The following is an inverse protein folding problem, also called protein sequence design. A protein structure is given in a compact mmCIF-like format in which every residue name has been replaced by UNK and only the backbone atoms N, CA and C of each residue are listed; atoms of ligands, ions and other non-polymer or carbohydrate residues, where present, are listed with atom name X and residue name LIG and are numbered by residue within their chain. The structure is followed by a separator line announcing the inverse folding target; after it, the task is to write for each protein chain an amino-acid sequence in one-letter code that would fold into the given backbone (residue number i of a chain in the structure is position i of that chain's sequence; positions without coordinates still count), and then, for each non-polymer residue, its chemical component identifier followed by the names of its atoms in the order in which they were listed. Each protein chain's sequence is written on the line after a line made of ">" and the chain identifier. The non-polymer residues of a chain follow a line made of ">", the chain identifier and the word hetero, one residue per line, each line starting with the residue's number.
data_IF_361703469735
#
_entry.id   IF_361703469735
#
_cell.length_a   1.000
_cell.length_b   1.000
_cell.length_c   1.000
_cell.angle_alpha   90.00
_cell.angle_beta   90.00
_cell.angle_gamma   90.00
#
_symmetry.space_group_name_H-M   'P 1'
#
loop_
_entity.id
_entity.type
_entity.pdbx_description
1 polymer ?
#
# COMPACT_ATOMS: atom_id res chain seq x y z
N UNK A 1 -14.02 -14.03 -13.15
CA UNK A 1 -14.66 -12.96 -13.05
C UNK A 1 -13.90 -11.16 -12.87
N UNK A 2 -13.25 -11.55 -11.53
CA UNK A 2 -12.87 -10.45 -11.01
C UNK A 2 -11.32 -10.09 -11.52
N UNK A 3 -10.58 -10.68 -12.24
CA UNK A 3 -9.43 -10.54 -12.96
C UNK A 3 -9.69 -10.27 -13.83
N UNK A 4 -10.77 -10.49 -14.95
CA UNK A 4 -11.04 -10.25 -16.26
C UNK A 4 -11.14 -8.71 -16.13
N UNK A 5 -12.61 -8.20 -15.37
CA UNK A 5 -12.96 -7.14 -15.19
C UNK A 5 -12.31 -6.03 -14.75
N UNK A 6 -10.81 -6.09 -13.43
CA UNK A 6 -9.98 -5.62 -13.45
C UNK A 6 -8.92 -5.09 -14.94
N UNK A 7 -8.41 -6.11 -15.04
CA UNK A 7 -8.22 -5.80 -16.64
C UNK A 7 -8.49 -4.96 -17.42
N UNK A 8 -10.10 -5.07 -17.95
CA UNK A 8 -10.57 -4.69 -18.55
C UNK A 8 -10.61 -2.93 -18.10
N UNK A 9 -10.51 -2.26 -16.61
CA UNK A 9 -10.83 -1.85 -16.11
C UNK A 9 -9.63 -0.48 -16.20
N UNK A 10 -8.48 -1.03 -16.25
CA UNK A 10 -6.96 -1.11 -16.11
C UNK A 10 -6.60 -0.29 -17.31
N UNK A 11 -7.31 -1.17 -18.52
CA UNK A 11 -7.17 -0.52 -20.07
C UNK A 11 -8.06 0.83 -20.37
N UNK A 12 -9.46 1.20 -19.68
CA UNK A 12 -10.08 2.30 -19.82
C UNK A 12 -9.59 3.35 -19.11
N UNK A 13 -9.47 3.13 -17.95
CA UNK A 13 -9.10 4.35 -16.87
C UNK A 13 -7.32 4.28 -17.18
N UNK A 14 -6.76 3.53 -17.47
CA UNK A 14 -5.52 3.66 -16.95
C UNK A 14 -4.96 4.39 -15.48
N UNK A 15 -4.35 5.11 -15.23
CA UNK A 15 -3.59 5.98 -14.16
C UNK A 15 -4.88 6.77 -13.23
N UNK A 16 -5.69 6.43 -13.45
CA UNK A 16 -7.03 6.90 -13.09
C UNK A 16 -7.94 5.77 -11.98
N UNK A 17 -7.48 4.82 -12.38
CA UNK A 17 -7.59 3.31 -11.76
C UNK A 17 -6.37 3.02 -10.76
N UNK A 18 -6.75 3.37 -8.97
CA UNK A 18 -5.89 2.79 -8.17
C UNK A 18 -6.61 1.28 -7.30
N UNK A 19 -5.97 0.34 -7.47
CA UNK A 19 -6.06 -1.02 -6.79
C UNK A 19 -5.51 -0.58 -6.10
N UNK A 20 -6.72 -1.29 -4.52
CA UNK A 20 -6.23 -1.10 -3.31
C UNK A 20 -6.26 -2.48 -2.63
N UNK A 21 -5.33 -3.02 -1.82
CA UNK A 21 -4.82 -4.29 -1.54
C UNK A 21 -5.26 -4.25 -0.10
N UNK A 22 -6.32 -4.17 0.77
CA UNK A 22 -6.75 -3.56 1.99
C UNK A 22 -5.99 -5.49 3.15
N UNK A 23 -5.90 -5.16 3.80
CA UNK A 23 -5.34 -6.29 4.70
C UNK A 23 -5.87 -6.17 6.58
N UNK A 24 -5.75 -6.98 7.01
CA UNK A 24 -6.11 -6.83 8.56
C UNK A 24 -4.90 -7.96 8.98
N UNK A 25 -4.36 -7.73 9.55
CA UNK A 25 -2.88 -8.24 10.25
C UNK A 25 -2.46 -9.31 9.27
N UNK A 26 -2.00 -8.22 8.08
CA UNK A 26 -1.34 -9.39 7.23
C UNK A 26 -2.44 -10.55 6.35
N UNK A 27 -3.84 -10.22 6.26
CA UNK A 27 -4.46 -11.41 6.16
C UNK A 27 -5.44 -10.31 4.75
N UNK A 28 -5.61 -10.83 3.46
CA UNK A 28 -6.56 -9.78 3.17
C UNK A 28 -8.00 -9.96 3.48
N UNK A 29 -8.41 -8.56 3.92
CA UNK A 29 -9.49 -7.81 4.13
C UNK A 29 -10.58 -7.95 3.01
N UNK A 30 -11.25 -8.69 2.85
CA UNK A 30 -12.31 -8.86 1.74
C UNK A 30 -13.18 -9.92 2.49
N UNK A 31 -14.71 -10.10 1.31
CA UNK A 31 -16.14 -10.73 1.93
C UNK A 31 -15.75 -11.77 0.63
N UNK A 32 -15.09 -11.71 -0.43
CA UNK A 32 -14.59 -13.24 -1.34
C UNK A 32 -13.85 -14.26 -1.12
N UNK A 33 -14.77 -15.00 -0.69
CA UNK A 33 -14.14 -16.44 -0.15
C UNK A 33 -12.61 -17.01 -0.65
N UNK A 34 -12.91 -16.76 -2.25
CA UNK A 34 -11.69 -17.29 -3.54
C UNK A 34 -10.54 -15.88 -3.03
N UNK A 35 -10.57 -15.01 -2.45
CA UNK A 35 -9.11 -13.71 -2.32
C UNK A 35 -8.78 -13.89 -0.60
N UNK A 36 -10.10 -14.93 0.25
CA UNK A 36 -9.31 -14.95 1.54
C UNK A 36 -8.26 -15.71 1.66
N UNK A 37 -8.34 -16.70 0.52
CA UNK A 37 -7.22 -18.00 1.02
C UNK A 37 -6.05 -17.55 0.17
N UNK A 38 -6.43 -16.87 -0.79
CA UNK A 38 -4.86 -16.38 -1.70
C UNK A 38 -4.25 -15.60 -0.52
N UNK A 39 -2.81 -15.54 -0.47
CA UNK A 39 -1.68 -14.61 -0.02
C UNK A 39 -2.04 -13.03 -0.61
N UNK A 40 -1.38 -11.96 0.15
CA UNK A 40 -1.92 -10.69 -0.58
C UNK A 40 -0.89 -10.30 -1.37
N UNK A 41 0.31 -10.95 -1.17
CA UNK A 41 1.46 -10.98 -2.59
C UNK A 41 0.71 -11.29 -3.83
N UNK A 42 0.14 -12.74 -3.77
CA UNK A 42 -0.54 -13.16 -4.59
C UNK A 42 -1.26 -12.14 -5.34
N UNK A 43 -2.56 -11.81 -4.63
CA UNK A 43 -3.41 -10.77 -5.31
C UNK A 43 -2.99 -9.75 -5.75
N UNK A 44 -1.48 -8.84 -5.45
CA UNK A 44 -0.80 -7.58 -5.97
C UNK A 44 -0.56 -7.93 -6.75
N UNK A 45 0.27 -9.28 -7.56
CA UNK A 45 1.02 -9.90 -8.58
C UNK A 45 -0.15 -10.25 -9.49
N UNK A 46 -1.15 -10.31 -9.09
CA UNK A 46 -2.47 -10.49 -10.32
C UNK A 46 -2.47 -9.38 -10.48
N UNK A 47 -3.21 -7.99 -9.80
CA UNK A 47 -3.70 -7.09 -10.39
C UNK A 47 -2.23 -6.28 -11.15
N UNK A 48 -0.93 -6.19 -10.87
CA UNK A 48 -0.10 -5.52 -11.46
C UNK A 48 -0.06 -6.63 -13.03
N UNK A 49 -0.41 -7.83 -13.09
CA UNK A 49 -0.51 -8.31 -14.51
C UNK A 49 -1.44 -8.08 -15.12
N UNK A 50 -2.42 -7.98 -14.35
CA UNK A 50 -4.03 -7.19 -14.91
C UNK A 50 -3.43 -5.82 -15.73
N UNK A 51 -2.90 -5.10 -15.37
CA UNK A 51 -1.63 -3.82 -16.02
C UNK A 51 -2.51 -2.74 -14.46
N UNK A 52 -2.71 -2.86 -13.26
CA UNK A 52 -2.55 -1.57 -12.80
C UNK A 52 -1.07 -1.20 -12.39
N UNK A 53 -1.19 0.05 -13.05
CA UNK A 53 -0.11 0.94 -12.49
C UNK A 53 -0.63 2.29 -11.34
N UNK A 54 -1.27 1.92 -10.55
CA UNK A 54 -1.15 2.53 -9.41
C UNK A 54 -1.64 1.35 -8.31
N UNK A 55 -1.07 0.86 -6.97
CA UNK A 55 -1.45 0.72 -6.06
C UNK A 55 -1.62 0.98 -4.67
N UNK A 56 -2.37 0.72 -3.59
CA UNK A 56 -2.39 1.41 -2.97
C UNK A 56 -2.39 -0.26 -1.65
N UNK A 57 -1.75 -0.05 -1.26
CA UNK A 57 -1.20 -1.25 -0.04
C UNK A 57 -1.83 -0.96 1.46
N UNK A 58 -2.59 -1.32 2.13
CA UNK A 58 -3.28 -0.72 3.95
C UNK A 58 -3.36 -2.05 4.42
N UNK A 59 -2.56 -1.58 5.65
CA UNK A 59 -3.11 -2.81 6.62
C UNK A 59 -3.64 -2.14 8.08
N UNK A 60 -5.08 -2.53 7.94
CA UNK A 60 -6.11 -1.59 8.78
C UNK A 60 -5.76 -2.06 10.04
N UNK A 61 -5.20 -3.10 10.38
CA UNK A 61 -4.63 -3.25 12.05
C UNK A 61 -3.73 -2.95 12.58
N UNK A 62 -3.27 -2.37 11.92
CA UNK A 62 -1.57 -1.86 11.47
C UNK A 62 -1.86 -0.26 12.55
N UNK A 63 -3.08 0.40 12.49
CA UNK A 63 -3.76 1.90 12.22
C UNK A 63 -3.31 2.54 13.84
N UNK A 64 -1.96 3.35 14.07
CA UNK A 64 -1.97 3.80 15.11
C UNK A 64 -1.32 2.52 16.12
N UNK A 65 -0.53 1.58 15.45
CA UNK A 65 0.38 0.82 16.31
C UNK A 65 1.81 0.92 15.98
N UNK A 66 2.30 1.71 15.23
CA UNK A 66 3.92 1.65 14.99
C UNK A 66 4.42 0.45 13.92
N UNK A 67 3.57 -0.11 13.76
CA UNK A 67 3.97 -2.04 13.99
C UNK A 67 4.21 -2.09 12.15
N UNK A 68 4.90 -1.46 11.33
CA UNK A 68 4.48 -1.49 9.93
C UNK A 68 5.63 -2.28 9.02
N UNK A 69 5.95 -3.47 9.39
CA UNK A 69 6.90 -4.45 8.78
C UNK A 69 6.22 -5.14 7.66
N UNK A 70 5.31 -5.66 7.41
CA UNK A 70 4.62 -6.74 6.28
C UNK A 70 4.27 -5.80 5.55
N UNK A 71 3.82 -4.22 5.39
CA UNK A 71 3.65 -3.85 4.52
C UNK A 71 5.04 -3.44 3.37
N UNK A 72 6.08 -3.48 4.13
CA UNK A 72 7.21 -2.51 3.74
C UNK A 72 7.72 -3.69 2.89
N UNK A 73 7.80 -5.19 3.34
CA UNK A 73 8.04 -6.26 2.57
C UNK A 73 6.89 -6.80 1.32
N UNK A 74 5.51 -6.22 1.08
CA UNK A 74 5.26 -6.08 -0.28
C UNK A 74 5.05 -5.12 -1.01
N UNK A 75 5.59 -3.86 -0.48
CA UNK A 75 5.82 -2.60 -1.13
C UNK A 75 7.36 -2.86 -2.07
N UNK A 76 8.00 -3.83 -1.61
CA UNK A 76 9.35 -3.88 -1.78
C UNK A 76 9.45 -5.12 -3.20
N UNK A 77 8.64 -6.01 -2.87
CA UNK A 77 7.97 -7.11 -4.26
C UNK A 77 7.28 -6.20 -5.11
N UNK A 78 6.68 -5.29 -4.82
CA UNK A 78 5.71 -4.51 -6.07
C UNK A 78 6.48 -3.60 -6.84
N UNK A 79 7.47 -3.22 -6.02
CA UNK A 79 8.93 -2.04 -6.53
C UNK A 79 10.25 -3.42 -7.88
N UNK A 80 10.25 -4.74 -6.75
CA UNK A 80 10.83 -5.15 -7.81
C UNK A 80 10.24 -6.18 -8.81
N UNK A 81 8.85 -5.92 -8.95
CA UNK A 81 7.74 -6.91 -10.27
C UNK A 81 8.08 -4.93 -11.32
N UNK A 82 7.74 -4.16 -11.03
CA UNK A 82 7.75 -3.18 -11.97
C UNK A 82 8.36 -2.05 -11.22
N UNK A 83 9.19 -0.84 -12.01
CA UNK A 83 10.00 0.02 -11.58
C UNK A 83 9.04 1.23 -12.15
N UNK A 84 7.82 1.38 -12.90
CA UNK A 84 7.16 2.02 -12.81
C UNK A 84 5.79 2.52 -12.22
N UNK A 85 5.65 1.76 -11.40
CA UNK A 85 4.24 1.23 -10.67
C UNK A 85 4.35 2.72 -9.89
N UNK A 86 3.42 3.30 -9.71
CA UNK A 86 3.03 4.29 -8.36
C UNK A 86 2.47 3.20 -7.38
N UNK A 87 3.27 3.35 -5.93
CA UNK A 87 2.82 2.85 -5.03
C UNK A 87 2.57 3.99 -3.92
N UNK A 88 1.52 3.38 -3.05
CA UNK A 88 1.27 3.90 -2.04
C UNK A 88 1.16 3.03 -1.04
N UNK A 89 1.38 3.69 0.27
CA UNK A 89 1.24 2.50 1.65
C UNK A 89 0.99 2.95 2.55
N UNK A 90 -0.26 2.66 3.52
CA UNK A 90 -0.73 2.66 4.65
C UNK A 90 -0.58 1.96 5.91
N UNK A 91 -1.12 2.21 7.05
CA UNK A 91 -1.15 1.61 8.01
C UNK A 91 -0.49 1.50 9.46
N UNK A 92 -0.53 1.69 10.33
CA UNK A 92 0.53 1.64 11.78
C UNK A 92 1.85 2.67 11.03
N UNK A 93 1.93 3.73 10.60
CA UNK A 93 2.85 4.53 9.92
C UNK A 93 2.80 5.72 11.14
N UNK A 94 3.34 5.49 12.39
CA UNK A 94 3.69 6.45 13.71
C UNK A 94 4.95 7.25 13.99
N UNK A 95 5.69 6.87 12.73
CA UNK A 95 6.92 8.00 13.32
C UNK A 95 7.87 8.22 11.49
N UNK A 96 8.61 9.00 11.97
CA UNK A 96 9.59 9.72 10.41
C UNK A 96 10.31 8.14 10.16
N UNK A 97 10.36 7.11 10.65
CA UNK A 97 11.53 5.98 10.59
C UNK A 97 10.50 4.98 9.70
N UNK A 98 9.22 5.37 10.40
CA UNK A 98 8.31 4.64 9.44
C UNK A 98 7.97 4.50 7.75
N UNK A 99 8.06 6.39 7.72
CA UNK A 99 7.58 6.84 6.59
C UNK A 99 9.43 6.80 5.79
N UNK A 100 10.56 7.09 6.20
CA UNK A 100 11.53 6.30 5.63
C UNK A 100 11.84 5.04 5.38
N UNK A 101 11.44 4.00 6.13
CA UNK A 101 11.52 2.91 5.59
C UNK A 101 10.41 2.36 4.59
N UNK A 102 9.73 2.94 4.71
CA UNK A 102 8.22 2.83 3.30
C UNK A 102 9.07 3.36 1.99
N UNK A 103 9.72 4.77 2.01
CA UNK A 103 10.09 5.28 1.17
C UNK A 103 11.53 4.31 0.38
N UNK A 104 12.40 3.70 1.28
CA UNK A 104 13.59 2.46 1.11
C UNK A 104 12.90 1.30 0.13
N UNK A 105 11.81 1.13 1.02
CA UNK A 105 11.13 0.03 0.19
C UNK A 105 10.99 -0.19 -1.60
N UNK A 106 10.98 1.55 -1.51
CA UNK A 106 10.21 1.63 -2.89
C UNK A 106 8.81 2.79 -3.23
N UNK A 107 7.90 2.47 -1.84
CA UNK A 107 7.15 3.94 -2.07
C UNK A 107 7.22 5.02 -2.43
N UNK A 108 6.08 5.10 -3.70
CA UNK A 108 6.06 6.83 -3.83
C UNK A 108 5.01 7.70 -3.45
N UNK A 109 4.44 7.08 -2.36
CA UNK A 109 3.59 7.40 -1.20
C UNK A 109 3.27 7.20 0.28
N UNK A 110 3.19 7.81 1.43
CA UNK A 110 2.45 7.30 1.95
C UNK A 110 0.56 7.50 2.45
N UNK A 111 0.15 7.15 3.29
CA UNK A 111 -1.10 7.24 3.66
C UNK A 111 -1.04 7.38 5.12
N UNK A 112 -1.10 8.42 5.91
CA UNK A 112 -0.98 8.88 7.37
C UNK A 112 -2.37 8.95 7.48
N UNK A 113 -3.12 9.16 9.10
CA UNK A 113 -4.58 9.80 9.72
C UNK A 113 -4.16 9.80 11.29
N UNK A 114 -4.13 8.44 12.00
CA UNK A 114 -4.16 8.78 13.27
C UNK A 114 -2.88 9.67 13.71
N UNK A 115 -1.47 9.61 13.08
CA UNK A 115 -0.09 10.25 13.59
C UNK A 115 -0.63 11.68 13.35
N UNK A 116 -1.27 12.25 12.29
CA UNK A 116 -1.74 13.47 12.56
C UNK A 116 -2.63 13.99 13.81
N UNK A 117 -3.67 13.42 13.42
CA UNK A 117 -4.74 13.38 14.85
C UNK A 117 -3.97 13.63 15.66
N UNK A 118 -3.33 12.77 16.15
CA UNK A 118 -2.82 12.41 17.52
C UNK A 118 -1.35 13.44 18.29
N UNK A 119 -0.61 14.40 17.16
CA UNK A 119 -0.03 15.06 17.24
C UNK A 119 1.95 14.35 16.72
N UNK A 120 1.70 13.10 16.94
CA UNK A 120 2.78 12.22 16.44
C UNK A 120 3.57 12.63 15.22
N UNK A 121 2.61 13.11 14.70
CA UNK A 121 3.31 14.05 13.00
C UNK A 121 3.06 15.26 13.74
N UNK A 122 4.11 16.39 14.08
CA UNK A 122 4.10 17.63 14.20
C UNK A 122 4.57 18.62 13.18
N UNK A 123 4.87 19.65 13.10
CA UNK A 123 5.08 20.42 12.20
C UNK A 123 6.49 20.16 11.79
N UNK A 124 7.94 19.51 12.78
CA UNK A 124 8.98 19.69 12.54
C UNK A 124 8.91 17.81 11.60
N UNK A 125 8.51 16.71 12.21
CA UNK A 125 8.42 15.91 11.49
C UNK A 125 8.21 16.11 10.26
N UNK A 126 7.07 16.50 9.55
CA UNK A 126 6.58 16.94 9.19
C UNK A 126 7.59 17.50 7.70
N UNK A 127 8.34 18.90 8.83
CA UNK A 127 9.75 19.34 7.92
C UNK A 127 11.00 18.14 7.08
N UNK A 128 10.89 17.35 8.13
CA UNK A 128 11.72 16.38 7.63
C UNK A 128 11.19 15.30 7.01
N UNK A 129 9.92 14.55 6.98
CA UNK A 129 9.40 14.13 6.06
C UNK A 129 9.53 14.66 3.99
N UNK A 130 9.07 15.56 3.99
CA UNK A 130 8.93 17.15 3.43
C UNK A 130 10.36 17.10 2.42
N UNK A 131 11.85 16.39 2.96
CA UNK A 131 13.02 16.79 2.33
C UNK A 131 13.56 15.31 2.13
N UNK A 132 12.97 14.43 1.83
CA UNK A 132 13.16 12.95 1.63
C UNK A 132 13.27 12.62 0.37
#
# INVERSE_FOLDING_TARGET
>A
ESIRELKFAAQMLGSRLVFSLDMKEGVPFTTREELVLKSPQSIMMEAIDAGVDHLFILDLAKVGTGRGTFTNSLVAKARAQSEEIFIMAGGGIGSFQDVTSLKTSGANAVVVSSALHDGTFDRETLKLISAL
#
